data_IF_347113571051
#
_entry.id   IF_347113571051
#
_cell.length_a   1.000
_cell.length_b   1.000
_cell.length_c   1.000
_cell.angle_alpha   90.00
_cell.angle_beta   90.00
_cell.angle_gamma   90.00
#
_symmetry.space_group_name_H-M   'P 1'
#
loop_
_entity.id
_entity.type
_entity.pdbx_description
1 polymer ?
#
# COMPACT_ATOMS: atom_id res chain seq x y z
N UNK A 1 2.72 17.67 12.56
CA UNK A 1 2.58 16.38 12.58
C UNK A 1 1.57 15.65 11.90
N UNK A 2 2.26 14.29 11.32
CA UNK A 2 1.47 13.49 10.40
C UNK A 2 1.32 11.91 11.54
N UNK A 3 0.23 11.64 11.27
CA UNK A 3 -0.58 10.27 11.32
C UNK A 3 -0.99 9.44 10.32
N UNK A 4 -0.35 8.13 10.12
CA UNK A 4 -0.88 7.39 9.39
C UNK A 4 -1.20 6.01 10.16
N UNK A 5 -2.16 4.76 9.28
CA UNK A 5 -2.16 3.45 9.86
C UNK A 5 -2.36 2.83 8.39
N UNK A 6 -1.40 1.57 9.22
CA UNK A 6 -2.32 -0.04 8.49
C UNK A 6 -2.38 -0.91 8.98
N UNK A 7 -3.39 -1.87 8.46
CA UNK A 7 -4.45 -2.65 9.04
C UNK A 7 -4.82 -3.26 8.01
N UNK A 8 -4.54 -4.63 7.53
CA UNK A 8 -5.59 -5.91 7.33
C UNK A 8 -5.73 -7.25 7.75
N UNK A 9 -6.86 -7.61 8.29
CA UNK A 9 -7.17 -8.68 9.05
C UNK A 9 -7.40 -9.73 7.75
N UNK A 10 -7.81 -9.42 6.90
CA UNK A 10 -7.88 -10.82 5.72
C UNK A 10 -6.14 -11.32 5.24
N UNK A 11 -5.31 -10.78 5.52
CA UNK A 11 -4.06 -11.38 5.51
C UNK A 11 -3.84 -12.24 6.83
N UNK A 12 -4.48 -11.81 7.76
CA UNK A 12 -4.29 -12.20 9.40
C UNK A 12 -5.01 -13.77 9.09
N UNK A 13 -5.64 -14.28 8.35
CA UNK A 13 -6.57 -15.35 8.19
C UNK A 13 -5.80 -16.51 7.65
N UNK A 14 -4.58 -16.14 7.03
CA UNK A 14 -3.75 -16.98 6.33
C UNK A 14 -2.16 -17.24 6.81
N UNK A 15 -1.36 -15.52 7.36
CA UNK A 15 0.14 -15.45 7.85
C UNK A 15 -0.18 -14.41 8.52
N UNK A 16 0.06 -14.50 9.98
CA UNK A 16 0.04 -13.59 10.53
C UNK A 16 1.49 -12.59 10.84
N UNK A 17 2.50 -13.80 10.62
CA UNK A 17 3.65 -12.78 10.31
C UNK A 17 4.16 -11.93 9.27
N UNK A 18 3.57 -12.14 7.64
CA UNK A 18 3.13 -11.47 6.64
C UNK A 18 1.99 -10.30 7.07
N UNK A 19 1.09 -10.54 7.70
CA UNK A 19 0.33 -9.49 8.22
C UNK A 19 0.96 -8.39 9.42
N UNK A 20 1.50 -8.50 9.91
CA UNK A 20 2.35 -7.71 10.77
C UNK A 20 3.40 -6.82 9.59
N UNK A 21 4.05 -7.57 9.20
CA UNK A 21 5.12 -6.99 8.36
C UNK A 21 4.21 -5.94 7.46
N UNK A 22 3.05 -6.81 6.89
CA UNK A 22 2.68 -5.74 5.65
C UNK A 22 1.89 -4.25 6.53
N UNK A 23 0.90 -4.99 7.72
CA UNK A 23 0.36 -3.42 7.94
C UNK A 23 1.87 -2.31 8.72
N UNK A 24 2.81 -2.49 9.25
CA UNK A 24 3.86 -1.41 9.34
C UNK A 24 4.25 -1.46 8.69
N UNK A 25 4.42 -1.49 7.14
CA UNK A 25 5.38 -0.98 5.67
C UNK A 25 4.23 -0.05 5.51
N UNK A 26 2.68 -0.65 5.07
CA UNK A 26 1.81 -0.04 5.08
C UNK A 26 1.76 1.68 6.03
N UNK A 27 1.52 1.39 7.45
CA UNK A 27 1.73 3.05 7.90
C UNK A 27 2.96 3.39 7.81
N UNK A 28 3.65 3.18 7.86
CA UNK A 28 5.08 4.25 7.58
C UNK A 28 5.08 4.34 5.59
N UNK A 29 4.73 3.76 4.78
CA UNK A 29 4.39 3.83 3.41
C UNK A 29 3.19 5.12 3.61
N UNK A 30 2.28 5.30 4.01
CA UNK A 30 0.83 6.17 4.28
C UNK A 30 1.88 7.65 4.44
N UNK A 31 2.42 7.27 5.97
CA UNK A 31 3.55 8.33 6.14
C UNK A 31 4.30 9.30 5.54
N UNK A 32 5.54 8.47 4.89
CA UNK A 32 6.02 9.21 3.73
C UNK A 32 5.36 9.28 2.77
N UNK A 33 4.37 9.03 2.18
CA UNK A 33 3.63 9.45 0.79
C UNK A 33 2.81 11.07 1.17
N UNK A 34 2.70 11.11 2.69
CA UNK A 34 2.07 12.34 2.96
C UNK A 34 3.47 13.64 2.90
N UNK A 35 4.33 12.51 3.06
CA UNK A 35 5.84 13.67 3.41
C UNK A 35 6.18 13.59 5.15
N UNK A 36 6.22 12.52 6.14
CA UNK A 36 6.52 12.47 6.81
C UNK A 36 8.04 11.88 6.94
N UNK A 37 8.98 12.18 7.84
CA UNK A 37 10.16 11.67 8.05
C UNK A 37 9.81 10.49 9.27
N UNK A 38 10.54 9.39 8.30
CA UNK A 38 10.98 8.41 9.29
C UNK A 38 11.47 8.20 10.31
N UNK A 39 13.04 8.90 10.08
CA UNK A 39 13.65 8.84 10.88
C UNK A 39 13.15 9.43 12.84
N UNK A 40 11.94 10.03 12.15
CA UNK A 40 11.39 10.85 13.23
C UNK A 40 9.86 10.44 13.35
N UNK A 41 9.83 9.07 13.24
CA UNK A 41 8.18 8.25 13.56
C UNK A 41 8.48 7.62 14.51
N UNK A 42 7.71 7.41 15.27
CA UNK A 42 7.23 6.15 16.29
C UNK A 42 6.05 5.52 15.77
N UNK A 43 5.62 3.98 16.69
CA UNK A 43 5.00 3.12 16.26
C UNK A 43 4.09 2.88 17.25
N UNK A 44 2.49 2.59 16.94
CA UNK A 44 1.94 1.94 18.61
C UNK A 44 1.26 0.85 17.79
N UNK A 45 1.28 -0.15 18.47
CA UNK A 45 0.27 -1.44 17.99
C UNK A 45 -1.09 -1.22 18.79
N UNK A 46 -1.79 -2.08 18.34
CA UNK A 46 -3.25 -2.52 18.58
C UNK A 46 -3.55 -4.06 18.27
N UNK A 47 -3.35 -4.98 18.73
CA UNK A 47 -3.54 -6.33 18.67
C UNK A 47 -4.90 -6.77 18.99
N UNK A 48 -5.11 -7.22 18.16
CA UNK A 48 -7.17 -7.41 17.99
C UNK A 48 -7.06 -9.01 17.62
N UNK A 49 -7.14 -9.99 18.69
CA UNK A 49 -6.59 -11.50 18.63
C UNK A 49 -8.09 -12.26 19.32
N UNK A 50 -8.54 -13.11 18.97
CA UNK A 50 -9.22 -13.45 19.60
C UNK A 50 -8.66 -14.77 21.24
N UNK A 51 -9.16 -15.75 21.69
CA UNK A 51 -8.96 -16.05 23.00
C UNK A 51 -7.45 -16.46 22.99
N UNK A 52 -6.41 -16.51 23.59
CA UNK A 52 -5.18 -17.00 23.36
C UNK A 52 -5.61 -18.59 24.28
N UNK A 53 -6.02 -19.06 25.15
CA UNK A 53 -6.61 -20.51 25.26
C UNK A 53 -6.26 -21.39 23.86
N UNK A 54 -6.62 -20.99 22.96
CA UNK A 54 -6.15 -21.61 21.31
C UNK A 54 -4.85 -21.46 20.94
N UNK A 55 -4.09 -22.71 20.80
CA UNK A 55 -2.95 -22.76 20.68
C UNK A 55 -2.77 -22.11 19.30
N UNK A 56 -3.38 -22.06 17.91
CA UNK A 56 -3.66 -21.56 17.10
C UNK A 56 -3.60 -20.08 16.89
N UNK A 57 -4.33 -19.19 17.96
CA UNK A 57 -4.66 -17.86 18.46
C UNK A 57 -2.84 -17.46 18.84
N UNK A 58 -2.57 -18.46 19.74
CA UNK A 58 -1.60 -17.90 20.81
C UNK A 58 0.05 -17.95 19.67
N UNK A 59 0.03 -18.84 18.76
CA UNK A 59 0.80 -18.97 17.57
C UNK A 59 0.82 -17.72 16.75
N UNK A 60 -0.44 -17.18 16.21
CA UNK A 60 -0.48 -16.31 15.77
C UNK A 60 -0.12 -15.16 16.54
N UNK A 61 -0.01 -14.95 17.37
CA UNK A 61 0.23 -13.80 18.63
C UNK A 61 1.74 -13.56 18.03
N UNK A 62 2.45 -14.86 18.37
CA UNK A 62 3.97 -14.58 18.48
C UNK A 62 4.67 -14.25 17.47
N UNK A 63 3.69 -14.74 15.94
CA UNK A 63 4.11 -14.86 14.75
C UNK A 63 4.33 -13.24 13.96
N UNK A 64 2.85 -12.45 14.63
CA UNK A 64 2.72 -11.54 14.64
C UNK A 64 3.69 -10.39 15.63
N UNK A 65 4.05 -10.53 16.63
CA UNK A 65 5.15 -9.84 17.77
C UNK A 65 6.52 -9.85 16.96
N UNK A 66 6.51 -11.15 16.45
CA UNK A 66 7.71 -11.09 15.66
C UNK A 66 8.03 -10.58 14.37
N UNK A 67 6.77 -10.47 13.48
CA UNK A 67 6.78 -9.75 12.45
C UNK A 67 6.96 -8.17 12.61
N UNK A 68 6.38 -7.40 13.54
CA UNK A 68 6.39 -6.19 14.13
C UNK A 68 7.86 -5.87 14.88
N UNK A 69 8.68 -6.74 15.47
CA UNK A 69 9.67 -7.04 15.71
C UNK A 69 11.00 -6.67 14.58
N UNK A 70 10.84 -7.41 13.70
CA UNK A 70 11.30 -7.56 12.86
C UNK A 70 11.35 -6.52 11.73
N UNK A 71 10.01 -5.98 11.51
CA UNK A 71 9.89 -4.60 10.68
C UNK A 71 10.84 -3.38 11.29
N UNK A 72 10.38 -3.26 12.43
CA UNK A 72 10.93 -2.15 13.33
C UNK A 72 12.43 -2.40 13.70
N UNK A 73 12.79 -2.98 13.75
CA UNK A 73 14.62 -2.75 13.35
C UNK A 73 14.69 -3.41 12.00
N UNK A 74 14.19 -3.34 10.95
CA UNK A 74 14.25 -3.02 9.40
C UNK A 74 14.30 -1.61 9.24
N UNK A 75 13.75 -0.94 9.56
CA UNK A 75 13.27 0.02 9.30
C UNK A 75 13.37 1.19 10.19
N UNK A 76 14.33 0.86 11.46
CA UNK A 76 14.63 1.71 12.34
C UNK A 76 13.53 2.38 13.05
N UNK A 77 12.62 2.06 13.02
CA UNK A 77 11.36 2.90 13.82
C UNK A 77 10.69 2.35 14.89
N UNK A 78 10.89 2.52 16.20
CA UNK A 78 10.37 2.29 17.43
C UNK A 78 9.08 1.98 17.78
N UNK A 79 8.67 1.17 18.51
CA UNK A 79 7.24 1.31 19.00
C UNK A 79 7.31 1.37 20.41
N UNK A 80 6.07 2.84 20.95
CA UNK A 80 6.44 3.76 21.59
C UNK A 80 5.34 3.47 22.76
N UNK A 81 4.31 2.71 22.20
CA UNK A 81 3.11 2.19 22.80
C UNK A 81 2.39 1.07 22.47
N UNK A 82 1.60 0.30 22.82
CA UNK A 82 0.46 -0.52 22.36
C UNK A 82 -0.42 -0.88 23.16
N UNK A 83 -1.55 -1.47 22.65
CA UNK A 83 -2.77 -2.06 23.19
C UNK A 83 -2.97 -3.46 22.72
N UNK A 84 -3.24 -4.42 23.81
CA UNK A 84 -3.46 -5.57 23.31
C UNK A 84 -5.23 -5.91 23.80
N UNK A 85 -6.05 -6.55 22.69
CA UNK A 85 -7.24 -6.95 22.72
C UNK A 85 -7.17 -8.46 22.44
N UNK A 86 -6.99 -9.27 23.62
CA UNK A 86 -7.17 -11.23 23.52
C UNK A 86 -8.91 -10.88 24.39
N UNK A 87 -9.22 -11.97 23.71
CA UNK A 87 -10.94 -12.74 23.47
C UNK A 87 -12.01 -12.03 22.83
N UNK A 88 -11.30 -11.35 21.56
CA UNK A 88 -12.14 -10.73 20.68
C UNK A 88 -13.32 -11.93 20.04
N UNK A 89 -14.40 -12.40 20.64
CA UNK A 89 -14.99 -13.60 19.91
C UNK A 89 -16.52 -13.48 20.44
N UNK A 90 -17.26 -13.69 20.37
CA UNK A 90 -18.46 -14.12 20.52
C UNK A 90 -19.40 -15.21 20.96
N UNK A 91 -19.93 -15.74 21.36
CA UNK A 91 -20.63 -17.43 21.78
C UNK A 91 -22.22 -17.11 21.17
N UNK A 92 -22.19 -17.82 20.43
CA UNK A 92 -23.94 -17.97 19.60
C UNK A 92 -24.83 -18.54 21.31
N UNK A 93 -26.08 -18.55 20.33
CA UNK A 93 -27.20 -19.35 22.00
C UNK A 93 -26.83 -20.65 21.85
N UNK A 94 -25.89 -21.65 20.95
CA UNK A 94 -25.68 -22.78 20.69
C UNK A 94 -24.38 -22.82 21.46
N UNK A 95 -23.54 -22.10 22.22
CA UNK A 95 -22.18 -22.13 22.87
C UNK A 95 -21.02 -22.20 21.95
N UNK A 96 -21.30 -22.01 20.61
CA UNK A 96 -20.31 -21.81 19.73
C UNK A 96 -19.82 -20.68 19.84
N UNK A 97 -18.26 -20.62 20.21
CA UNK A 97 -17.33 -19.50 20.27
C UNK A 97 -16.67 -19.21 18.47
N UNK A 98 -17.25 -17.70 18.04
CA UNK A 98 -16.66 -17.16 16.87
C UNK A 98 -15.54 -16.28 17.35
N UNK A 99 -14.75 -16.47 16.98
CA UNK A 99 -13.29 -15.83 17.19
C UNK A 99 -13.53 -14.78 15.71
N UNK A 100 -12.60 -13.51 16.02
CA UNK A 100 -12.51 -12.67 14.80
C UNK A 100 -10.89 -13.15 14.07
N UNK A 101 -10.29 -12.93 12.85
CA UNK A 101 -9.46 -13.20 12.23
C UNK A 101 -8.53 -12.27 13.19
N UNK A 102 -6.86 -12.79 13.23
CA UNK A 102 -5.98 -12.18 14.09
C UNK A 102 -5.55 -10.87 13.14
N UNK A 103 -5.42 -9.72 13.59
CA UNK A 103 -5.88 -8.77 13.27
C UNK A 103 -5.19 -7.33 14.43
N UNK A 104 -4.17 -6.57 13.31
CA UNK A 104 -3.16 -5.80 13.85
C UNK A 104 -3.70 -4.68 13.17
N UNK A 105 -3.86 -3.55 13.59
CA UNK A 105 -4.01 -2.02 13.06
C UNK A 105 -2.42 -1.46 13.71
N UNK A 106 -1.60 -1.09 13.07
CA UNK A 106 -0.23 -0.06 13.68
C UNK A 106 -0.35 1.39 13.15
N UNK A 107 -0.46 1.90 13.99
CA UNK A 107 -0.99 3.42 13.81
C UNK A 107 0.95 4.11 13.98
N UNK A 108 0.85 5.06 13.02
CA UNK A 108 2.20 5.46 13.04
C UNK A 108 2.22 7.29 13.19
N UNK A 109 2.84 7.68 14.22
CA UNK A 109 2.84 9.39 14.25
C UNK A 109 4.79 9.75 13.82
N UNK A 110 4.43 10.60 12.91
CA UNK A 110 5.70 11.51 12.45
C UNK A 110 5.80 12.84 12.40
N UNK A 111 7.08 13.63 12.37
CA UNK A 111 7.16 14.78 12.15
C UNK A 111 7.71 15.63 10.29
N UNK A 112 6.55 16.60 10.14
CA UNK A 112 6.96 17.05 9.16
C UNK A 112 7.63 18.38 9.67
N UNK A 113 8.85 18.70 8.41
CA UNK A 113 9.48 19.73 8.92
C UNK A 113 8.81 21.20 8.29
N UNK A 114 8.44 20.86 7.27
CA UNK A 114 7.79 21.84 6.64
C UNK A 114 6.56 21.52 6.36
N UNK A 115 5.34 21.79 6.70
CA UNK A 115 3.93 21.21 5.88
C UNK A 115 3.46 21.62 4.67
N UNK A 116 3.54 22.81 3.90
CA UNK A 116 3.68 23.60 2.86
C UNK A 116 4.58 22.42 2.01
N UNK A 117 5.10 21.67 2.04
CA UNK A 117 6.05 20.07 1.71
C UNK A 117 5.17 18.91 1.74
N UNK A 118 4.17 18.72 1.81
CA UNK A 118 3.43 17.83 2.14
C UNK A 118 2.66 17.64 0.63
N UNK A 119 2.82 16.67 0.27
CA UNK A 119 1.62 16.41 -0.66
C UNK A 119 0.78 15.50 -0.86
N UNK A 120 -0.47 15.70 -1.47
CA UNK A 120 -1.38 14.55 -1.36
C UNK A 120 -2.20 13.74 -2.41
N UNK A 121 -2.59 12.87 -2.60
CA UNK A 121 -2.40 11.50 -3.50
C UNK A 121 -3.22 12.13 -4.89
N UNK A 122 -4.19 13.18 -4.82
CA UNK A 122 -4.88 13.51 -6.31
C UNK A 122 -3.65 14.42 -7.25
N UNK A 123 -4.02 14.14 -8.31
CA UNK A 123 -2.83 14.65 -9.14
C UNK A 123 -2.96 15.80 -9.20
N UNK A 124 -2.37 16.40 -9.98
CA UNK A 124 -2.03 18.01 -10.04
C UNK A 124 -2.39 19.15 -11.06
N UNK A 125 -1.78 18.35 -12.42
CA UNK A 125 -1.81 18.86 -13.61
C UNK A 125 -1.69 17.91 -14.54
N UNK A 126 -2.23 18.18 -15.88
CA UNK A 126 -2.25 17.60 -17.03
C UNK A 126 -0.71 16.97 -17.37
N UNK A 127 -0.28 16.02 -18.69
CA UNK A 127 1.24 16.32 -19.11
C UNK A 127 2.19 16.20 -18.21
N UNK A 128 2.05 15.40 -16.68
CA UNK A 128 2.65 14.89 -15.94
C UNK A 128 3.69 13.46 -16.28
N UNK A 129 4.54 13.24 -15.56
CA UNK A 129 4.99 11.64 -15.95
C UNK A 129 4.29 10.88 -14.39
N UNK A 130 3.87 9.70 -14.44
CA UNK A 130 3.62 8.88 -13.55
C UNK A 130 4.68 7.98 -13.31
N UNK A 131 4.78 7.53 -12.25
CA UNK A 131 6.24 6.77 -11.89
C UNK A 131 5.48 5.31 -10.54
N UNK A 132 5.76 4.47 -11.23
CA UNK A 132 6.02 3.21 -9.98
C UNK A 132 6.98 3.05 -9.28
N UNK A 133 6.86 3.25 -8.20
CA UNK A 133 8.29 2.80 -7.19
C UNK A 133 7.98 1.96 -6.65
N UNK A 134 8.46 0.40 -6.39
CA UNK A 134 8.84 -0.71 -5.64
C UNK A 134 8.16 -1.79 -6.82
N UNK A 135 8.35 -2.60 -6.19
CA UNK A 135 8.29 -4.28 -7.09
C UNK A 135 6.84 -4.63 -6.75
N UNK A 136 6.41 -4.89 -7.88
CA UNK A 136 5.24 -6.21 -8.31
C UNK A 136 5.15 -7.25 -8.28
N UNK A 137 4.94 -7.84 -7.48
CA UNK A 137 4.64 -10.07 -7.67
C UNK A 137 3.29 -10.27 -7.89
N UNK A 138 3.05 -11.34 -8.25
CA UNK A 138 1.88 -12.11 -7.61
C UNK A 138 1.70 -12.80 -6.04
N UNK A 139 1.30 -11.40 -5.53
CA UNK A 139 1.08 -11.57 -4.73
C UNK A 139 -0.37 -11.14 -4.20
N UNK A 140 -1.42 -12.17 -4.20
CA UNK A 140 -2.60 -11.81 -4.07
C UNK A 140 -3.79 -12.59 -2.82
N UNK A 141 -2.85 -13.21 -1.85
CA UNK A 141 -3.97 -14.13 -0.84
C UNK A 141 -4.07 -12.89 0.00
N UNK A 142 -5.61 -13.59 0.39
CA UNK A 142 -6.27 -11.75 0.97
C UNK A 142 -6.61 -10.62 0.55
N UNK A 143 -6.26 -10.33 -0.48
CA UNK A 143 -6.41 -9.66 -1.68
C UNK A 143 -7.47 -9.25 -2.02
N UNK A 144 -8.43 -8.12 -1.62
CA UNK A 144 -9.95 -8.01 -2.33
C UNK A 144 -10.19 -8.22 -3.82
N UNK A 145 -8.73 -8.20 -4.67
CA UNK A 145 -9.12 -8.90 -6.11
C UNK A 145 -9.69 -10.52 -6.20
N UNK A 146 -9.05 -11.34 -4.84
CA UNK A 146 -9.57 -12.58 -4.41
C UNK A 146 -10.69 -12.86 -4.27
N UNK A 147 -10.76 -11.86 -2.93
CA UNK A 147 -11.98 -11.90 -2.38
C UNK A 147 -13.50 -11.54 -3.38
N UNK A 148 -13.17 -10.66 -4.23
CA UNK A 148 -14.39 -10.12 -5.09
C UNK A 148 -14.63 -11.33 -6.11
N UNK A 149 -13.58 -12.11 -6.23
CA UNK A 149 -13.94 -13.47 -7.44
C UNK A 149 -14.24 -14.98 -6.77
N UNK A 150 -14.46 -14.26 -5.15
CA UNK A 150 -14.57 -15.55 -4.41
C UNK A 150 -13.71 -16.88 -3.95
N UNK A 151 -12.33 -16.44 -3.91
CA UNK A 151 -11.22 -17.36 -3.84
C UNK A 151 -10.85 -17.02 -2.96
N UNK A 152 -10.14 -18.10 -2.09
CA UNK A 152 -9.59 -18.35 -0.61
C UNK A 152 -8.17 -19.30 -0.98
N UNK A 153 -7.30 -18.00 -1.78
CA UNK A 153 -5.65 -18.56 -2.50
C UNK A 153 -4.81 -17.79 -2.27
N UNK A 154 -3.87 -17.99 -2.71
CA UNK A 154 -2.65 -17.54 -3.15
C UNK A 154 -1.69 -17.04 -2.16
N UNK A 155 -0.42 -15.79 -2.33
CA UNK A 155 0.38 -15.85 -1.32
C UNK A 155 0.07 -14.28 -0.55
N UNK A 156 -0.16 -14.78 0.53
CA UNK A 156 -0.10 -13.04 1.18
C UNK A 156 1.07 -12.51 1.16
N UNK A 157 1.17 -11.20 0.70
CA UNK A 157 2.36 -9.98 0.56
C UNK A 157 3.11 -10.14 1.45
N UNK A 158 4.46 -10.23 0.99
CA UNK A 158 5.74 -10.34 2.30
C UNK A 158 6.23 -8.95 2.19
N UNK A 159 7.09 -8.24 3.05
CA UNK A 159 7.96 -7.13 2.64
C UNK A 159 9.44 -8.07 2.59
N UNK A 160 10.21 -6.75 1.52
CA UNK A 160 11.55 -7.05 1.87
C UNK A 160 12.26 -6.35 2.55
N UNK A 161 12.60 -6.86 3.40
CA UNK A 161 13.02 -5.59 4.95
C UNK A 161 14.50 -5.70 4.67
N UNK A 162 15.05 -5.78 3.20
CA UNK A 162 16.82 -5.17 2.61
C UNK A 162 16.05 -3.83 1.73
N UNK A 163 15.25 -3.99 0.84
CA UNK A 163 15.11 -3.09 -0.15
C UNK A 163 14.02 -2.00 0.31
N UNK A 164 12.76 -2.72 1.09
CA UNK A 164 11.78 -1.68 1.91
C UNK A 164 12.45 -0.30 2.56
N UNK A 165 13.19 -0.61 2.92
CA UNK A 165 13.54 1.05 4.01
C UNK A 165 14.53 2.10 3.30
N UNK A 166 14.88 1.47 2.01
CA UNK A 166 15.79 2.24 0.95
C UNK A 166 14.55 2.90 0.01
N UNK A 167 13.58 2.10 -0.13
CA UNK A 167 12.64 2.77 -1.18
C UNK A 167 12.00 4.01 -0.30
N UNK A 168 11.80 3.28 0.91
CA UNK A 168 11.12 4.83 2.16
C UNK A 168 11.95 5.98 2.05
N UNK A 169 12.97 5.41 2.21
CA UNK A 169 14.20 7.09 2.61
C UNK A 169 14.25 7.83 0.67
N UNK A 170 14.29 6.74 -0.12
CA UNK A 170 14.24 7.38 -1.60
C UNK A 170 13.16 8.21 -1.56
N UNK A 171 11.92 7.71 -1.14
CA UNK A 171 10.51 8.68 -1.76
C UNK A 171 10.69 9.80 -1.01
N UNK A 172 11.16 9.65 0.56
CA UNK A 172 11.24 10.88 1.41
C UNK A 172 12.40 11.80 1.04
N UNK A 173 13.21 11.54 0.30
CA UNK A 173 14.36 12.27 0.08
C UNK A 173 13.97 13.27 -1.30
N UNK A 174 12.76 12.13 -2.55
CA UNK A 174 12.49 12.72 -3.38
C UNK A 174 10.89 13.98 -2.90
N UNK A 175 10.50 13.67 -2.06
CA UNK A 175 9.29 14.70 -1.64
C UNK A 175 10.12 15.68 -1.24
N UNK A 176 10.76 15.67 0.06
CA UNK A 176 11.86 16.46 0.28
C UNK A 176 12.94 18.09 -0.47
N UNK A 177 12.84 17.14 -1.73
CA UNK A 177 13.52 17.75 -2.86
C UNK A 177 12.41 18.23 -3.35
N UNK A 178 10.89 18.74 -3.18
CA UNK A 178 9.95 18.73 -4.25
C UNK A 178 9.82 17.93 -5.41
N UNK A 179 10.23 16.74 -5.51
CA UNK A 179 10.34 16.50 -6.96
C UNK A 179 8.73 16.03 -7.55
N UNK A 180 8.47 15.53 -6.72
CA UNK A 180 6.67 15.07 -6.03
C UNK A 180 5.54 16.08 -6.38
N UNK A 181 4.89 15.80 -7.50
CA UNK A 181 3.56 16.84 -7.16
C UNK A 181 2.66 15.87 -6.39
N UNK A 182 2.35 14.65 -6.57
CA UNK A 182 1.58 13.89 -5.98
C UNK A 182 2.23 12.31 -5.60
N UNK A 183 1.48 11.83 -4.35
CA UNK A 183 2.25 10.34 -4.38
C UNK A 183 0.95 10.18 -3.28
N UNK A 184 0.97 8.67 -3.79
CA UNK A 184 -0.01 7.79 -3.28
C UNK A 184 0.76 6.22 -3.16
N UNK A 185 0.44 5.32 -1.41
CA UNK A 185 0.98 4.10 -1.57
C UNK A 185 -0.16 3.27 -2.39
N UNK A 186 0.37 1.89 -2.73
CA UNK A 186 -0.47 1.15 -3.29
C UNK A 186 -0.88 0.15 -2.09
N UNK A 187 -2.08 -0.13 -1.59
CA UNK A 187 -2.72 -0.79 -0.62
C UNK A 187 -3.45 -1.92 -1.49
N UNK A 188 -4.34 -2.20 -0.45
CA UNK A 188 -5.82 -2.72 -1.09
C UNK A 188 -6.28 -2.41 -2.37
N UNK A 189 -6.34 -3.63 -3.24
CA UNK A 189 -6.67 -3.58 -4.81
C UNK A 189 -5.42 -3.23 -5.36
N UNK A 190 -3.98 -3.33 -5.13
CA UNK A 190 -3.03 -2.35 -5.41
C UNK A 190 -2.76 -1.46 -6.18
N UNK A 191 -2.42 -1.47 -7.73
CA UNK A 191 -2.44 -0.19 -8.89
C UNK A 191 -3.49 0.36 -9.34
N UNK A 192 -4.38 -0.74 -9.81
CA UNK A 192 -5.98 -0.57 -9.94
C UNK A 192 -6.54 0.53 -9.62
N UNK A 193 -6.63 0.14 -8.39
CA UNK A 193 -7.27 1.21 -7.39
C UNK A 193 -6.81 2.78 -7.33
N UNK A 194 -5.18 2.53 -6.83
CA UNK A 194 -4.57 3.59 -6.55
C UNK A 194 -4.40 4.88 -7.78
N UNK A 195 -4.38 4.46 -8.97
CA UNK A 195 -4.26 5.27 -10.12
C UNK A 195 -5.82 5.60 -10.41
N UNK A 196 -6.50 4.85 -9.90
CA UNK A 196 -7.98 5.22 -10.19
C UNK A 196 -8.37 6.46 -9.25
N UNK A 197 -8.07 6.35 -7.70
CA UNK A 197 -8.25 7.02 -6.72
C UNK A 197 -7.82 8.60 -6.71
N UNK A 198 -6.02 8.77 -7.49
CA UNK A 198 -5.57 9.46 -7.70
C UNK A 198 -6.09 10.48 -9.14
N UNK A 199 -6.63 9.81 -10.28
CA UNK A 199 -7.40 10.53 -11.04
C UNK A 199 -8.63 11.06 -10.94
N UNK A 200 -9.71 10.06 -10.05
CA UNK A 200 -10.75 11.01 -10.01
C UNK A 200 -10.83 12.12 -9.05
N UNK A 201 -10.66 12.08 -8.03
CA UNK A 201 -10.09 12.94 -6.77
C UNK A 201 -9.81 14.21 -7.61
N UNK A 202 -8.89 14.15 -8.53
CA UNK A 202 -8.22 15.34 -9.38
C UNK A 202 -9.12 15.69 -10.63
N UNK A 203 -10.15 14.95 -10.56
CA UNK A 203 -10.95 15.33 -12.08
C UNK A 203 -9.33 15.38 -13.37
N UNK A 204 -8.22 14.60 -13.06
CA UNK A 204 -7.31 14.79 -14.32
C UNK A 204 -7.53 13.07 -14.43
N UNK A 205 -7.36 12.84 -15.96
CA UNK A 205 -7.11 11.57 -16.20
C UNK A 205 -5.81 11.47 -16.37
N UNK A 206 -5.12 9.96 -16.51
CA UNK A 206 -4.35 9.33 -16.67
C UNK A 206 -4.11 8.11 -17.35
N UNK A 207 -3.28 7.91 -18.23
CA UNK A 207 -2.91 6.70 -19.45
C UNK A 207 -1.56 6.30 -18.87
N UNK A 208 -1.60 5.00 -18.50
CA UNK A 208 -0.72 3.87 -18.10
C UNK A 208 -0.48 2.65 -18.73
N UNK A 209 0.80 2.52 -18.65
CA UNK A 209 1.11 0.99 -19.46
C UNK A 209 2.11 0.08 -18.71
N UNK A 210 1.16 -1.51 -18.43
CA UNK A 210 1.56 -2.42 -17.56
C UNK A 210 2.69 -3.08 -17.89
N UNK A 211 3.10 -2.95 -19.19
CA UNK A 211 4.11 -3.49 -20.23
C UNK A 211 5.62 -2.95 -19.62
N UNK A 212 5.61 -1.77 -18.71
CA UNK A 212 6.55 -1.22 -17.93
C UNK A 212 6.75 -1.57 -17.11
N UNK A 213 6.12 -2.16 -15.84
CA UNK A 213 5.83 -2.40 -14.64
C UNK A 213 7.03 -3.54 -13.88
N UNK A 214 7.72 -2.94 -13.05
CA UNK A 214 8.81 -3.44 -11.95
C UNK A 214 8.08 -4.74 -11.82
N UNK A 215 8.20 -6.04 -12.66
CA UNK A 215 7.57 -6.92 -12.23
C UNK A 215 7.98 -8.18 -11.98
N UNK A 216 8.31 -8.85 -10.90
CA UNK A 216 9.03 -10.01 -10.69
C UNK A 216 8.16 -11.22 -10.16
N UNK A 217 8.10 -12.37 -11.34
CA UNK A 217 7.62 -14.06 -10.29
C UNK A 217 6.68 -14.29 -11.73
N UNK A 218 6.51 -15.17 -12.42
CA UNK A 218 6.19 -16.02 -13.01
C UNK A 218 5.90 -15.29 -14.69
N UNK A 219 4.43 -15.81 -15.37
CA UNK A 219 3.96 -15.01 -16.78
C UNK A 219 3.31 -14.06 -16.57
N UNK A 220 3.81 -12.45 -16.43
CA UNK A 220 2.78 -11.45 -16.19
C UNK A 220 1.33 -11.01 -17.23
N UNK A 221 0.52 -11.55 -15.64
CA UNK A 221 -0.99 -11.50 -16.41
C UNK A 221 -1.23 -9.77 -15.79
N UNK A 222 -1.99 -9.13 -16.98
CA UNK A 222 -2.48 -7.70 -16.70
C UNK A 222 -3.19 -7.41 -14.98
N UNK A 223 -4.24 -8.67 -15.04
CA UNK A 223 -4.95 -8.65 -13.80
C UNK A 223 -4.15 -8.86 -12.70
N UNK A 224 -2.89 -9.20 -12.39
CA UNK A 224 -2.08 -9.94 -11.15
C UNK A 224 -1.15 -8.31 -11.04
N UNK A 225 -0.98 -7.74 -11.97
CA UNK A 225 0.00 -6.27 -11.95
C UNK A 225 -1.17 -5.46 -11.53
N UNK A 226 -2.23 -4.94 -11.65
CA UNK A 226 -3.13 -4.45 -11.58
C UNK A 226 -3.51 -4.97 -10.15
N UNK A 227 -3.69 -5.91 -9.55
CA UNK A 227 -4.75 -5.71 -8.31
C UNK A 227 -3.48 -6.72 -6.90
N UNK A 228 -2.25 -7.09 -7.51
CA UNK A 228 -1.53 -7.86 -6.67
C UNK A 228 -1.32 -6.49 -5.41
N UNK A 229 -1.27 -6.79 -4.21
CA UNK A 229 -1.04 -5.57 -3.41
C UNK A 229 0.37 -5.76 -2.48
N UNK A 230 1.50 -5.99 -3.14
CA UNK A 230 3.19 -6.10 -3.26
C UNK A 230 3.28 -4.70 -2.11
N UNK A 231 3.52 -5.09 -0.87
CA UNK A 231 4.24 -4.30 -0.24
C UNK A 231 5.19 -3.34 -0.47
N UNK A 232 5.14 -2.13 -0.43
CA UNK A 232 6.56 -1.22 -0.31
C UNK A 232 6.53 -0.49 -2.01
N UNK A 233 5.55 0.12 -2.54
CA UNK A 233 5.08 0.28 -3.70
C UNK A 233 4.34 2.14 -3.82
N UNK A 234 5.01 2.80 -4.29
CA UNK A 234 4.32 4.06 -4.45
C UNK A 234 4.05 4.32 -6.08
N UNK A 235 2.76 5.32 -6.27
CA UNK A 235 2.54 6.01 -7.43
C UNK A 235 2.59 7.04 -7.09
N UNK A 236 3.55 7.94 -8.42
CA UNK A 236 3.95 9.30 -8.08
C UNK A 236 4.15 10.05 -9.03
N UNK A 237 3.32 11.31 -8.92
CA UNK A 237 3.24 12.40 -10.37
C UNK A 237 4.30 13.57 -10.12
N UNK A 238 5.21 13.27 -11.36
CA UNK A 238 6.63 14.10 -11.50
C UNK A 238 6.65 14.97 -12.52
N UNK A 239 7.03 16.41 -12.54
CA UNK A 239 7.12 16.89 -13.30
C UNK A 239 7.98 16.63 -14.78
N UNK A 240 8.17 16.75 -15.81
CA UNK A 240 8.69 16.40 -16.93
C UNK A 240 10.00 16.39 -16.63
N UNK A 241 10.22 18.03 -16.27
CA UNK A 241 11.69 18.96 -15.59
C UNK A 241 12.16 18.29 -14.65
N UNK A 242 12.00 17.47 -13.97
CA UNK A 242 12.24 16.77 -12.35
C UNK A 242 12.75 15.12 -13.19
N UNK A 243 11.96 14.76 -14.19
CA UNK A 243 12.27 13.19 -14.18
C UNK A 243 13.64 12.34 -13.90
N UNK A 244 14.93 13.11 -14.30
CA UNK A 244 16.04 12.73 -14.52
C UNK A 244 16.28 12.89 -12.84
N UNK A 245 16.41 14.00 -12.47
CA UNK A 245 16.42 14.19 -11.19
C UNK A 245 15.82 13.02 -9.68
N UNK A 246 14.54 12.56 -10.27
CA UNK A 246 13.57 11.31 -9.59
C UNK A 246 14.59 10.20 -9.97
N UNK A 247 14.62 10.14 -10.96
CA UNK A 247 15.00 8.50 -11.60
C UNK A 247 16.52 8.36 -10.76
N UNK A 248 17.05 9.62 -11.07
CA UNK A 248 18.66 9.05 -10.26
C UNK A 248 18.58 9.33 -8.36
N UNK A 249 17.48 9.55 -7.78
CA UNK A 249 17.19 9.38 -6.65
C UNK A 249 16.93 7.85 -6.01
N UNK A 250 15.92 7.12 -7.29
CA UNK A 250 15.96 5.42 -7.22
C UNK A 250 17.03 4.72 -7.63
N UNK A 251 18.29 5.46 -8.50
CA UNK A 251 19.34 4.23 -8.68
C UNK A 251 19.58 2.99 -7.83
N UNK A 252 19.33 2.24 -8.76
CA UNK A 252 19.69 0.14 -7.63
C UNK A 252 18.28 0.48 -6.86
N UNK A 253 17.53 0.68 -7.34
CA UNK A 253 16.39 0.21 -6.54
C UNK A 253 15.12 0.25 -7.97
N UNK A 254 13.73 -1.22 -7.33
CA UNK A 254 12.56 -0.98 -8.28
C UNK A 254 12.43 0.22 -8.39
N UNK A 255 12.07 0.67 -10.04
CA UNK A 255 10.88 1.88 -10.27
C UNK A 255 10.76 2.12 -11.66
N UNK A 256 9.72 2.35 -12.07
CA UNK A 256 9.42 2.50 -13.48
C UNK A 256 8.83 3.60 -13.79
N UNK A 257 8.60 4.23 -15.39
CA UNK A 257 7.94 5.49 -15.43
C UNK A 257 6.56 4.52 -16.67
N UNK A 258 5.64 4.60 -15.75
CA UNK A 258 4.72 4.15 -16.63
C UNK A 258 3.03 4.81 -16.87
N UNK A 259 3.42 5.84 -17.29
CA UNK A 259 2.58 6.55 -18.06
C UNK A 259 2.60 8.07 -17.76
N UNK A 260 1.29 8.55 -18.16
CA UNK A 260 1.58 10.27 -17.63
C UNK A 260 0.27 10.36 -17.68
N UNK A 261 -0.13 11.87 -17.25
CA UNK A 261 -1.43 12.57 -16.69
C UNK A 261 -2.20 13.07 -18.05
N UNK A 262 -3.14 13.25 -18.08
CA UNK A 262 -4.03 13.91 -19.52
C UNK A 262 -4.59 14.66 -19.33
N UNK A 263 -5.13 15.74 -20.20
CA UNK A 263 -6.66 16.48 -19.67
C UNK A 263 -7.74 15.94 -19.73
N UNK A 264 -7.55 15.05 -21.15
CA UNK A 264 -8.90 13.96 -20.74
C UNK A 264 -9.42 13.51 -19.56
N UNK A 265 -11.06 13.70 -19.27
CA UNK A 265 -11.36 13.12 -18.09
C UNK A 265 -11.67 11.47 -17.76
N UNK A 266 -10.50 10.93 -17.93
CA UNK A 266 -10.78 9.42 -18.29
C UNK A 266 -8.94 8.40 -17.48
N UNK A 267 -9.21 7.40 -17.44
CA UNK A 267 -8.57 6.17 -16.97
C UNK A 267 -8.30 5.35 -18.31
N UNK A 268 -7.04 5.02 -18.50
CA UNK A 268 -6.62 4.39 -19.94
C UNK A 268 -5.57 3.50 -19.47
N UNK A 269 -5.31 2.02 -19.60
CA UNK A 269 -4.51 1.18 -19.00
C UNK A 269 -4.08 0.45 -20.26
N UNK A 270 -3.44 0.23 -20.48
CA UNK A 270 -2.87 -0.24 -21.69
C UNK A 270 -2.01 -1.66 -21.20
N UNK A 271 -1.98 -2.71 -22.09
CA UNK A 271 -1.01 -3.76 -21.81
C UNK A 271 -0.37 -4.47 -23.03
N UNK A 272 0.84 -4.47 -23.21
CA UNK A 272 1.44 -5.36 -24.56
C UNK A 272 0.86 -4.68 -26.00
N UNK A 273 0.80 -3.56 -26.13
CA UNK A 273 0.01 -2.39 -27.28
C UNK A 273 -1.28 -2.81 -27.53
N UNK A 274 -2.21 -3.61 -26.53
CA UNK A 274 -3.87 -3.38 -26.06
C UNK A 274 -4.15 -2.63 -24.91
N UNK A 275 -5.33 -1.92 -25.27
CA UNK A 275 -6.05 -1.12 -24.29
C UNK A 275 -7.05 -2.03 -23.49
N UNK A 276 -6.88 -2.30 -22.63
CA UNK A 276 -7.22 -3.51 -21.70
C UNK A 276 -8.41 -2.47 -20.46
N UNK A 277 -8.36 -0.57 -20.20
CA UNK A 277 -9.09 -0.25 -19.40
C UNK A 277 -9.28 1.36 -20.35
N UNK A 278 -10.44 1.28 -20.53
CA UNK A 278 -10.98 3.03 -21.30
C UNK A 278 -12.38 3.31 -20.17
N UNK A 279 -12.03 4.05 -19.77
CA UNK A 279 -13.49 4.64 -18.00
C UNK A 279 -13.40 5.70 -18.27
N UNK A 280 -14.45 6.35 -18.17
CA UNK A 280 -14.19 7.92 -17.55
C UNK A 280 -14.57 8.15 -16.68
N UNK A 281 -13.82 9.04 -15.37
CA UNK A 281 -13.33 8.86 -14.31
C UNK A 281 -14.74 9.15 -13.64
N UNK A 282 -16.02 9.91 -13.77
CA UNK A 282 -17.23 10.03 -13.40
C UNK A 282 -17.52 8.79 -12.86
N UNK A 283 -17.76 7.64 -13.96
CA UNK A 283 -18.30 6.06 -13.48
C UNK A 283 -17.52 5.40 -12.23
N UNK A 284 -15.90 5.77 -12.31
CA UNK A 284 -15.09 5.14 -11.59
C UNK A 284 -15.84 5.67 -10.26
N UNK A 285 -15.47 7.08 -9.80
CA UNK A 285 -15.81 7.90 -8.82
C UNK A 285 -17.26 7.54 -8.19
N UNK A 286 -18.44 7.26 -9.18
CA UNK A 286 -19.52 6.92 -9.07
C UNK A 286 -19.34 5.52 -8.70
N UNK A 287 -18.83 4.72 -8.89
CA UNK A 287 -18.70 3.18 -8.01
C UNK A 287 -17.96 3.42 -7.10
N UNK A 288 -17.19 3.78 -6.81
CA UNK A 288 -16.03 4.21 -5.35
C UNK A 288 -17.46 4.93 -4.13
N UNK A 289 -17.90 5.91 -4.43
CA UNK A 289 -18.93 6.34 -3.61
C UNK A 289 -20.13 5.77 -3.57
N UNK A 290 -20.69 4.63 -4.14
CA UNK A 290 -21.75 3.46 -4.05
C UNK A 290 -21.34 2.50 -2.51
N UNK A 291 -22.12 3.01 -1.49
CA UNK A 291 -21.34 2.16 -0.41
C UNK A 291 -22.28 1.10 -1.13
N UNK A 292 -21.67 -0.51 -0.84
CA UNK A 292 -22.00 -2.08 -1.25
C UNK A 292 -22.65 -1.69 0.14
N UNK A 293 -24.28 -2.47 -0.71
CA UNK A 293 -25.48 -2.31 0.61
C UNK A 293 -25.59 -3.89 0.55
#
# INVERSE_FOLDING_TARGET
VIVACGINPSYGKYDAYNMALSVVDEALRNLVAGGGDIRHAALLDNFCFASPDRPEVLGDIVLASRGCYDAAKAYGVPFISGKDSLNNEWTDDKGNRHPIPATLLISAIGVVEDARRCVTMDLKRPVSDLYLVGLTRPELGGSEYLKLLGLKTGVVPGVDLRTAPRIMKAMQRALRRGLVLACHDLSEAGLGLAVAEMAFSAGIGAVIDLTFIPYRGGIPRPDFILFSESNTRFLAEVKPENARAFEQNFTGLPWAKIGRTISLTKLVINFRGKKIVDLPLRRLRQRWLRKAV
#
